data_IF_976983937151
#
_entry.id   IF_976983937151
#
_cell.length_a   1.000
_cell.length_b   1.000
_cell.length_c   1.000
_cell.angle_alpha   90.00
_cell.angle_beta   90.00
_cell.angle_gamma   90.00
#
_symmetry.space_group_name_H-M   'P 1'
#
loop_
_entity.id
_entity.type
_entity.pdbx_description
1 polymer ?
#
# COMPACT_ATOMS: atom_id res chain seq x y z
N UNK A 1 -2.38 -41.88 -14.10
CA UNK A 1 -2.54 -40.82 -12.99
C UNK A 1 -1.68 -39.79 -13.55
N UNK A 2 -1.91 -38.53 -13.55
CA UNK A 2 -1.35 -37.63 -14.30
C UNK A 2 -0.73 -37.07 -13.06
N UNK A 3 0.91 -36.74 -13.29
CA UNK A 3 1.22 -35.82 -12.60
C UNK A 3 0.68 -34.35 -13.05
N UNK A 4 -0.06 -33.60 -12.07
CA UNK A 4 0.11 -32.17 -12.57
C UNK A 4 1.14 -31.62 -11.78
N UNK A 5 2.32 -31.08 -12.89
CA UNK A 5 3.42 -30.45 -12.49
C UNK A 5 2.98 -29.27 -12.73
N UNK A 6 2.91 -28.88 -11.01
CA UNK A 6 3.00 -27.28 -10.78
C UNK A 6 3.55 -26.47 -11.77
N UNK A 7 2.84 -25.54 -12.16
CA UNK A 7 4.25 -24.18 -13.29
C UNK A 7 3.99 -23.03 -12.09
N UNK A 8 5.50 -23.07 -11.46
CA UNK A 8 5.79 -21.64 -11.15
C UNK A 8 5.62 -20.16 -11.60
N UNK A 9 5.17 -20.53 -13.04
CA UNK A 9 5.12 -19.03 -14.08
C UNK A 9 3.73 -18.83 -14.41
N UNK A 10 2.66 -19.83 -14.09
CA UNK A 10 1.00 -19.72 -13.92
C UNK A 10 0.32 -18.42 -12.76
N UNK A 11 0.69 -17.30 -13.22
CA UNK A 11 0.53 -16.28 -12.32
C UNK A 11 -0.65 -15.77 -12.14
N UNK A 12 -1.69 -16.81 -12.89
CA UNK A 12 -3.13 -16.46 -12.66
C UNK A 12 -3.53 -15.78 -13.34
N UNK A 13 -3.09 -14.85 -14.59
CA UNK A 13 -3.33 -13.84 -14.42
C UNK A 13 -4.19 -14.19 -16.15
N UNK A 14 -5.97 -14.42 -16.17
CA UNK A 14 -6.31 -14.29 -17.53
C UNK A 14 -6.37 -13.41 -18.40
N UNK A 15 -6.01 -13.01 -19.64
CA UNK A 15 -5.70 -12.19 -20.32
C UNK A 15 -6.86 -11.71 -21.05
N UNK A 16 -7.76 -10.50 -21.08
CA UNK A 16 -7.25 -9.15 -21.32
C UNK A 16 -7.52 -9.21 -19.54
N UNK A 17 -6.45 -8.46 -19.18
CA UNK A 17 -6.23 -7.91 -17.80
C UNK A 17 -7.81 -7.01 -17.23
N UNK A 18 -8.22 -7.06 -16.47
CA UNK A 18 -9.67 -6.51 -15.78
C UNK A 18 -9.36 -5.25 -15.34
N UNK A 19 -10.07 -3.96 -15.65
CA UNK A 19 -9.33 -2.48 -15.35
C UNK A 19 -9.15 -1.84 -14.41
N UNK A 20 -8.46 -1.10 -14.18
CA UNK A 20 -7.41 -0.97 -13.30
C UNK A 20 -8.23 -0.40 -11.83
N UNK A 21 -9.55 -0.13 -11.91
CA UNK A 21 -10.73 0.42 -10.70
C UNK A 21 -11.23 -0.74 -10.56
N UNK A 22 -11.23 -1.78 -11.21
CA UNK A 22 -12.61 -2.85 -11.12
C UNK A 22 -11.76 -3.90 -9.80
N UNK A 23 -13.21 -4.74 -9.38
CA UNK A 23 -13.22 -5.73 -8.21
C UNK A 23 -11.83 -6.45 -8.17
N UNK A 24 -11.69 -6.92 -9.45
CA UNK A 24 -11.22 -8.09 -10.35
C UNK A 24 -10.12 -7.53 -9.56
N UNK A 25 -9.00 -6.80 -10.16
CA UNK A 25 -8.04 -6.30 -10.08
C UNK A 25 -7.75 -5.76 -8.73
N UNK A 26 -8.27 -5.77 -7.89
CA UNK A 26 -8.10 -5.20 -6.25
C UNK A 26 -7.88 -6.69 -5.57
N UNK A 27 -8.99 -7.27 -6.24
CA UNK A 27 -8.54 -8.57 -5.64
C UNK A 27 -6.88 -9.70 -6.31
N UNK A 28 -6.74 -9.34 -7.61
CA UNK A 28 -5.34 -9.64 -7.78
C UNK A 28 -4.12 -9.04 -7.37
N UNK A 29 -4.40 -8.02 -7.07
CA UNK A 29 -3.31 -7.20 -6.40
C UNK A 29 -3.19 -7.97 -4.63
N UNK A 30 -3.96 -9.07 -4.12
CA UNK A 30 -3.57 -9.25 -2.93
C UNK A 30 -2.57 -11.07 -3.13
N UNK A 31 -1.83 -11.04 -2.09
CA UNK A 31 -1.05 -12.02 -2.12
C UNK A 31 -0.68 -12.92 -0.90
N UNK A 32 -0.37 -14.57 -0.74
CA UNK A 32 0.09 -14.81 0.49
C UNK A 32 1.96 -14.25 0.51
N UNK A 33 2.31 -13.81 2.09
CA UNK A 33 3.33 -13.63 1.66
C UNK A 33 4.04 -14.60 1.96
N UNK A 34 4.10 -15.52 2.09
CA UNK A 34 4.89 -16.80 2.08
C UNK A 34 4.95 -17.72 0.75
N UNK A 35 4.22 -17.75 -0.11
CA UNK A 35 4.20 -18.60 -1.40
C UNK A 35 3.76 -17.50 -2.96
N UNK A 36 3.58 -16.13 -2.07
CA UNK A 36 3.22 -15.52 -2.98
C UNK A 36 2.16 -15.44 -3.95
N UNK A 37 1.46 -16.90 -3.70
CA UNK A 37 -0.35 -17.45 -4.93
C UNK A 37 -1.35 -15.56 -4.26
N UNK A 38 -1.48 -15.64 -5.13
CA UNK A 38 -2.74 -14.24 -5.50
C UNK A 38 -3.67 -14.42 -4.77
N UNK A 39 -4.69 -13.85 -4.42
CA UNK A 39 -5.92 -14.28 -4.24
C UNK A 39 -6.82 -14.59 -5.50
N UNK A 40 -7.71 -15.70 -5.55
CA UNK A 40 -8.62 -15.96 -6.67
C UNK A 40 -9.76 -16.22 -6.10
N UNK A 41 -11.13 -16.92 -6.79
CA UNK A 41 -11.72 -17.50 -6.60
C UNK A 41 -11.65 -18.87 -5.57
N UNK A 42 -10.34 -19.29 -5.91
CA UNK A 42 -10.19 -20.53 -5.38
C UNK A 42 -8.93 -20.41 -3.80
N UNK A 43 -7.86 -19.63 -4.36
CA UNK A 43 -6.95 -19.04 -3.83
C UNK A 43 -7.97 -18.09 -2.10
N UNK A 44 -8.25 -18.39 -0.93
CA UNK A 44 -8.88 -17.65 0.09
C UNK A 44 -7.20 -17.26 0.16
N UNK A 45 -7.37 -15.64 0.92
CA UNK A 45 -5.97 -15.62 2.02
C UNK A 45 -6.86 -14.60 3.27
N UNK A 46 -6.26 -14.88 4.43
CA UNK A 46 -6.36 -14.67 6.18
C UNK A 46 -5.20 -13.87 6.55
N UNK A 47 -5.28 -12.77 7.28
CA UNK A 47 -4.76 -12.01 7.94
C UNK A 47 -4.12 -12.45 9.33
N UNK A 48 -2.48 -12.62 9.31
CA UNK A 48 -2.27 -12.80 10.64
C UNK A 48 -3.06 -11.98 11.81
N UNK A 49 -3.55 -13.13 12.63
CA UNK A 49 -4.36 -12.31 14.07
C UNK A 49 -3.95 -11.42 14.76
N UNK A 50 -2.68 -11.27 14.88
CA UNK A 50 -1.93 -10.79 15.80
C UNK A 50 -1.20 -9.68 15.17
N UNK A 51 -0.65 -9.33 14.44
CA UNK A 51 -0.96 -7.90 13.52
C UNK A 51 -1.91 -7.31 12.71
N UNK A 52 -3.14 -7.91 11.90
CA UNK A 52 -3.57 -7.61 11.41
C UNK A 52 -3.07 -7.31 9.53
N UNK A 53 -2.39 -7.36 9.50
CA UNK A 53 -1.55 -6.63 8.41
C UNK A 53 -1.54 -8.16 7.49
N UNK A 54 -0.50 -9.14 7.28
CA UNK A 54 0.40 -9.67 6.61
C UNK A 54 -1.02 -10.82 6.31
N UNK A 55 -0.62 -11.30 5.19
CA UNK A 55 -1.57 -11.94 4.56
C UNK A 55 -0.80 -13.22 3.91
N UNK A 56 -1.64 -14.65 4.24
CA UNK A 56 -1.64 -16.04 4.14
C UNK A 56 -2.90 -16.77 3.46
N UNK A 57 -2.34 -17.79 2.74
CA UNK A 57 -3.49 -18.45 1.93
C UNK A 57 -3.56 -19.89 3.14
N UNK A 58 -2.35 -20.27 3.53
CA UNK A 58 -2.84 -21.51 4.66
C UNK A 58 -2.13 -21.32 5.99
N UNK A 59 -2.29 -22.17 6.90
CA UNK A 59 -2.18 -22.12 8.36
C UNK A 59 -0.42 -22.81 8.03
N UNK A 60 -0.08 -23.72 7.07
CA UNK A 60 1.31 -23.95 6.57
C UNK A 60 2.85 -22.73 6.26
N UNK A 61 1.56 -21.72 5.48
CA UNK A 61 2.37 -20.44 5.06
C UNK A 61 2.69 -19.66 5.84
N UNK A 62 1.62 -19.69 6.95
CA UNK A 62 2.03 -19.05 8.20
C UNK A 62 3.20 -19.45 9.36
N UNK A 63 3.21 -20.41 9.13
CA UNK A 63 4.42 -21.29 10.01
C UNK A 63 5.36 -21.02 9.36
N UNK A 64 5.80 -21.52 7.84
CA UNK A 64 6.90 -21.03 7.41
C UNK A 64 7.42 -19.98 7.54
N UNK A 65 6.46 -19.06 7.18
CA UNK A 65 6.93 -17.35 7.40
C UNK A 65 7.07 -17.44 8.84
N UNK A 66 7.25 -17.88 9.52
CA UNK A 66 7.08 -17.16 11.17
C UNK A 66 8.76 -16.52 11.37
N UNK A 67 9.27 -17.49 11.16
CA UNK A 67 10.96 -17.36 11.47
C UNK A 67 11.69 -15.34 10.81
N UNK A 68 10.88 -15.14 9.53
CA UNK A 68 10.80 -13.98 9.38
C UNK A 68 9.75 -12.86 9.61
N UNK A 69 8.69 -13.27 10.19
CA UNK A 69 7.17 -12.28 10.62
C UNK A 69 7.19 -12.17 11.59
N UNK A 70 7.85 -13.20 12.35
CA UNK A 70 7.90 -12.63 14.08
C UNK A 70 8.25 -11.65 14.63
N UNK A 71 9.65 -10.77 14.23
CA UNK A 71 10.11 -9.91 14.71
C UNK A 71 9.02 -8.46 14.10
N UNK A 72 8.36 -8.31 12.73
CA UNK A 72 7.33 -7.29 12.43
C UNK A 72 6.33 -7.89 12.75
N UNK A 73 6.05 -8.77 12.92
CA UNK A 73 4.39 -9.18 13.95
C UNK A 73 4.44 -7.97 15.31
N UNK A 74 5.82 -8.52 16.09
CA UNK A 74 5.62 -7.41 17.01
C UNK A 74 6.14 -5.98 17.38
N UNK A 75 6.70 -5.89 15.99
CA UNK A 75 6.67 -4.40 15.66
C UNK A 75 5.35 -3.71 15.55
N UNK A 76 4.74 -4.77 14.71
CA UNK A 76 3.15 -3.98 14.38
C UNK A 76 1.92 -4.23 15.49
N UNK A 77 2.41 -4.63 15.81
CA UNK A 77 1.68 -5.06 17.23
C UNK A 77 1.56 -4.01 18.53
N UNK A 78 3.18 -3.35 18.87
CA UNK A 78 3.89 -2.53 19.18
C UNK A 78 3.00 -1.09 18.65
N UNK A 79 3.52 -1.01 17.50
CA UNK A 79 2.98 0.41 17.14
C UNK A 79 1.73 0.55 17.09
N UNK A 80 0.49 -0.38 16.98
CA UNK A 80 -1.15 -0.56 17.25
C UNK A 80 -0.99 0.11 18.73
N UNK A 81 -0.29 -0.21 19.74
CA UNK A 81 -0.66 -0.09 21.17
C UNK A 81 -0.23 1.16 21.22
N UNK A 82 1.00 2.11 20.69
CA UNK A 82 1.66 2.85 21.05
C UNK A 82 0.12 4.13 19.92
N UNK A 83 -0.20 3.59 19.29
CA UNK A 83 -1.28 4.01 18.65
C UNK A 83 -2.58 4.42 19.63
N UNK A 84 -2.83 3.28 20.28
CA UNK A 84 -4.19 3.29 21.13
C UNK A 84 -3.85 3.86 22.18
N UNK A 85 -2.58 3.96 22.94
CA UNK A 85 -2.01 4.84 24.28
C UNK A 85 -2.34 6.01 23.79
N UNK A 86 -1.76 6.71 22.96
CA UNK A 86 -1.42 8.12 22.11
C UNK A 86 -3.34 8.32 21.78
N UNK A 87 -3.87 7.68 21.47
CA UNK A 87 -5.29 7.87 21.23
C UNK A 87 -6.39 8.14 22.14
N UNK A 88 -5.97 7.38 23.33
CA UNK A 88 -6.13 7.55 24.81
C UNK A 88 -5.80 8.84 25.74
N UNK A 89 -4.82 9.11 25.05
CA UNK A 89 -4.35 10.61 25.84
C UNK A 89 -5.04 11.81 25.11
N UNK A 90 -5.01 11.72 23.94
CA UNK A 90 -5.97 12.44 23.00
C UNK A 90 -6.82 12.66 23.56
N UNK A 91 -7.98 11.45 23.63
CA UNK A 91 -8.97 11.56 24.54
C UNK A 91 -9.44 12.37 25.56
N UNK A 92 -8.67 12.07 26.81
CA UNK A 92 -8.32 12.54 28.07
C UNK A 92 -7.75 14.67 27.48
N UNK A 93 -7.36 14.94 27.21
CA UNK A 93 -7.06 15.93 26.47
C UNK A 93 -8.22 16.56 26.28
N UNK A 94 -8.83 16.19 24.53
CA UNK A 94 -10.09 16.98 24.60
C UNK A 94 -11.27 17.16 25.52
N UNK A 95 -11.22 15.88 26.65
CA UNK A 95 -12.39 16.33 27.92
C UNK A 95 -11.81 17.27 28.90
N UNK A 96 -10.39 17.86 28.87
CA UNK A 96 -9.77 18.75 29.61
C UNK A 96 -9.74 20.30 29.26
N UNK A 97 -9.60 20.00 27.99
CA UNK A 97 -9.49 21.61 27.20
C UNK A 97 -10.86 22.14 27.04
N UNK A 98 -11.93 21.09 26.71
CA UNK A 98 -13.14 21.38 25.86
C UNK A 98 -13.04 21.59 24.18
N UNK A 99 -11.81 21.09 23.88
CA UNK A 99 -11.78 21.43 22.21
C UNK A 99 -12.55 20.17 21.89
N UNK A 100 -13.07 20.41 20.72
CA UNK A 100 -14.10 20.20 19.63
C UNK A 100 -13.13 18.94 18.79
N UNK A 101 -14.05 17.64 19.18
CA UNK A 101 -13.67 16.24 18.78
C UNK A 101 -13.50 16.07 17.01
N UNK A 102 -13.77 17.11 16.09
CA UNK A 102 -13.58 16.48 14.55
C UNK A 102 -12.51 15.72 14.51
N UNK A 103 -11.44 16.26 15.12
CA UNK A 103 -10.27 15.79 14.15
C UNK A 103 -10.20 14.05 14.73
N UNK A 104 -9.77 12.86 13.52
CA UNK A 104 -9.96 11.63 13.65
C UNK A 104 -8.86 11.17 14.75
N UNK A 105 -9.20 9.97 15.39
CA UNK A 105 -7.65 9.88 16.13
C UNK A 105 -6.46 9.39 15.64
N UNK A 106 -5.45 8.90 15.61
CA UNK A 106 -4.38 8.22 15.36
C UNK A 106 -4.31 7.43 14.52
N UNK A 107 -5.31 6.55 15.34
CA UNK A 107 -5.54 4.87 15.02
C UNK A 107 -6.61 4.85 13.53
N UNK A 108 -7.39 5.63 13.98
CA UNK A 108 -8.78 5.92 13.17
C UNK A 108 -8.20 6.42 11.76
N UNK A 109 -7.03 7.32 11.63
CA UNK A 109 -6.52 7.48 10.50
C UNK A 109 -5.49 6.17 10.27
N UNK A 110 -4.61 5.71 10.42
CA UNK A 110 -3.87 4.96 10.45
C UNK A 110 -5.30 3.43 9.74
N UNK A 111 -6.39 3.40 9.85
CA UNK A 111 -7.16 2.23 9.52
C UNK A 111 -7.82 2.51 8.27
N UNK A 112 -8.21 4.19 8.07
CA UNK A 112 -8.66 4.80 7.10
C UNK A 112 -7.87 4.56 6.01
N UNK A 113 -6.91 4.82 6.27
CA UNK A 113 -5.03 4.75 5.18
C UNK A 113 -5.06 3.52 4.66
N UNK A 114 -5.05 2.40 5.45
CA UNK A 114 -5.24 1.16 5.05
C UNK A 114 -6.08 0.79 4.07
N UNK A 115 -7.41 1.19 4.27
CA UNK A 115 -8.88 1.05 3.31
C UNK A 115 -8.66 2.26 1.99
N UNK A 116 -7.99 2.78 2.32
CA UNK A 116 -7.47 3.72 0.84
C UNK A 116 -6.51 2.94 0.07
N UNK A 117 -5.36 2.51 0.48
CA UNK A 117 -3.86 1.58 -0.26
C UNK A 117 -4.96 0.44 -0.75
N UNK A 118 -6.02 -0.53 -0.05
CA UNK A 118 -6.85 -1.30 -0.88
C UNK A 118 -7.65 -0.88 -1.53
N UNK A 119 -7.79 -0.05 -1.57
CA UNK A 119 -9.04 0.72 -2.77
C UNK A 119 -8.37 0.94 -4.18
N UNK A 120 -7.44 1.82 -3.32
CA UNK A 120 -6.84 2.19 -4.61
C UNK A 120 -5.23 1.35 -4.94
N UNK A 121 -5.45 0.64 -4.60
CA UNK A 121 -3.63 0.39 -4.74
C UNK A 121 -3.47 -0.01 -6.38
N UNK A 122 -4.44 -0.56 -7.30
CA UNK A 122 -3.34 -0.49 -8.69
C UNK A 122 -3.10 1.13 -9.21
N UNK A 123 -3.91 1.43 -8.61
CA UNK A 123 -4.04 3.19 -9.84
C UNK A 123 -2.66 3.88 -8.75
N UNK A 124 -2.15 3.54 -7.27
CA UNK A 124 -1.04 3.72 -6.59
C UNK A 124 0.36 3.27 -7.17
N UNK A 125 -0.01 2.05 -7.93
CA UNK A 125 1.39 1.84 -8.20
C UNK A 125 1.80 2.08 -9.57
N UNK A 126 0.63 2.28 -10.83
CA UNK A 126 0.46 2.67 -11.87
C UNK A 126 1.09 4.15 -11.69
N UNK A 127 0.94 4.74 -10.63
CA UNK A 127 1.22 6.21 -10.26
C UNK A 127 2.72 6.33 -9.94
N UNK A 128 2.88 5.31 -8.94
CA UNK A 128 4.43 5.09 -8.62
C UNK A 128 5.31 4.36 -10.08
N UNK A 129 5.16 4.10 -10.67
CA UNK A 129 5.77 3.22 -12.06
C UNK A 129 5.86 4.72 -12.58
N UNK A 130 5.21 5.57 -13.20
CA UNK A 130 4.95 6.70 -14.00
C UNK A 130 5.78 7.86 -13.15
N UNK A 131 5.62 7.68 -12.22
CA UNK A 131 6.62 9.08 -11.15
C UNK A 131 8.17 8.47 -11.49
N UNK A 132 8.30 7.23 -11.10
CA UNK A 132 9.89 7.11 -10.70
C UNK A 132 10.53 6.92 -12.72
N UNK A 133 9.84 6.65 -13.57
CA UNK A 133 9.89 6.73 -15.15
C UNK A 133 10.47 5.09 -15.55
N UNK A 134 9.80 4.13 -14.65
CA UNK A 134 10.35 2.75 -14.82
C UNK A 134 10.85 2.73 -16.21
N UNK A 135 9.98 2.83 -16.95
CA UNK A 135 9.99 2.02 -18.45
C UNK A 135 11.24 2.74 -19.30
N UNK A 136 11.67 4.31 -18.58
CA UNK A 136 12.75 5.09 -18.92
C UNK A 136 14.10 4.55 -18.40
N UNK A 137 14.00 4.23 -17.04
CA UNK A 137 14.93 4.06 -16.26
C UNK A 137 14.87 2.77 -15.53
N UNK A 138 14.87 1.37 -15.83
CA UNK A 138 14.33 0.08 -14.84
C UNK A 138 14.75 0.18 -13.44
N UNK A 139 16.21 0.63 -13.76
CA UNK A 139 16.66 0.84 -11.95
C UNK A 139 16.58 1.69 -11.25
N UNK A 140 15.40 3.06 -11.17
CA UNK A 140 15.01 4.04 -10.61
C UNK A 140 14.04 3.46 -9.01
N UNK A 141 13.89 2.18 -9.27
CA UNK A 141 13.22 1.52 -7.65
C UNK A 141 14.50 1.40 -6.61
N UNK A 142 15.68 1.51 -7.38
CA UNK A 142 16.70 0.72 -6.36
C UNK A 142 17.40 2.30 -5.82
N UNK A 143 16.72 3.53 -6.75
CA UNK A 143 17.54 4.69 -6.11
C UNK A 143 16.37 5.58 -5.39
N UNK A 144 15.02 5.72 -5.72
CA UNK A 144 14.16 6.42 -5.36
C UNK A 144 12.83 5.68 -4.83
N UNK A 145 12.37 6.01 -3.54
CA UNK A 145 10.83 5.68 -3.22
C UNK A 145 9.95 6.80 -3.84
N UNK A 146 8.49 6.50 -4.17
CA UNK A 146 7.61 6.72 -4.77
C UNK A 146 6.71 7.53 -3.58
N UNK A 147 6.54 8.62 -3.10
CA UNK A 147 5.45 9.41 -1.69
C UNK A 147 4.66 10.01 -2.47
N UNK A 148 3.34 9.22 -1.93
CA UNK A 148 2.13 10.21 -2.50
C UNK A 148 1.79 10.48 -1.08
N UNK A 149 1.30 11.73 -1.27
CA UNK A 149 0.48 12.61 -0.48
C UNK A 149 -0.94 12.85 -0.43
N UNK A 150 -1.66 12.27 0.70
CA UNK A 150 -3.08 12.63 0.92
C UNK A 150 -3.25 13.28 1.59
N UNK A 151 -4.51 14.06 1.52
CA UNK A 151 -5.01 15.04 2.46
C UNK A 151 -6.87 14.20 3.16
N UNK A 152 -6.82 14.52 4.51
CA UNK A 152 -8.21 13.93 4.53
C UNK A 152 -9.26 15.02 4.72
N UNK A 153 -10.11 14.83 4.11
CA UNK A 153 -11.40 15.96 3.87
C UNK A 153 -11.91 16.13 5.42
N UNK A 154 -11.84 17.75 5.64
CA UNK A 154 -12.62 18.44 6.57
C UNK A 154 -14.21 17.36 6.86
N UNK A 155 -14.18 17.43 7.95
CA UNK A 155 -15.54 16.65 8.44
C UNK A 155 -16.29 16.16 7.07
N UNK A 156 -15.89 14.86 6.93
CA UNK A 156 -16.23 14.31 5.80
C UNK A 156 -17.98 13.44 6.33
N UNK A 157 -18.51 13.14 5.36
CA UNK A 157 -19.89 12.81 6.17
C UNK A 157 -19.60 11.69 6.44
N UNK A 158 -20.90 11.55 7.87
CA UNK A 158 -20.75 10.03 8.86
C UNK A 158 -21.02 8.97 7.81
N UNK A 159 -21.60 8.85 7.11
CA UNK A 159 -21.97 7.96 5.72
C UNK A 159 -20.79 7.59 4.95
N UNK A 160 -19.92 8.14 5.01
CA UNK A 160 -18.83 7.99 3.88
C UNK A 160 -17.98 7.17 4.45
N UNK A 161 -17.25 6.25 2.87
CA UNK A 161 -16.52 4.86 3.67
C UNK A 161 -15.13 5.83 3.76
N UNK A 162 -14.44 4.72 4.55
CA UNK A 162 -13.22 5.27 5.07
C UNK A 162 -12.36 5.42 3.72
N UNK A 163 -11.98 5.30 2.33
CA UNK A 163 -11.60 5.88 1.49
C UNK A 163 -11.81 6.94 0.80
N UNK A 164 -13.03 7.19 1.13
CA UNK A 164 -13.73 8.12 0.42
C UNK A 164 -13.49 9.60 1.00
N UNK A 165 -12.67 9.37 2.45
CA UNK A 165 -12.56 10.55 3.43
C UNK A 165 -10.63 11.28 3.02
N UNK A 166 -10.47 11.17 2.15
CA UNK A 166 -9.09 11.52 1.30
C UNK A 166 -9.13 11.62 0.17
N UNK A 167 -8.38 13.34 -0.25
CA UNK A 167 -8.35 13.16 -2.08
C UNK A 167 -6.53 13.26 -1.26
N UNK A 168 -6.05 13.41 -3.01
CA UNK A 168 -4.75 13.30 -3.34
C UNK A 168 -4.39 14.49 -3.67
N UNK A 169 -3.13 14.64 -2.66
CA UNK A 169 -2.70 16.64 -3.18
C UNK A 169 -1.23 16.43 -3.40
N UNK A 170 -0.24 15.68 -3.70
CA UNK A 170 0.45 15.65 -4.59
C UNK A 170 1.22 14.09 -4.36
N UNK A 171 2.27 14.32 -5.15
CA UNK A 171 3.51 13.05 -4.92
C UNK A 171 4.78 13.03 -5.20
N UNK A 172 6.19 12.23 -5.28
CA UNK A 172 7.06 13.13 -6.06
C UNK A 172 7.64 11.76 -5.58
N UNK A 173 9.17 11.81 -6.27
CA UNK A 173 10.26 10.24 -6.12
C UNK A 173 11.22 11.03 -5.24
N UNK A 174 11.56 10.30 -3.88
CA UNK A 174 12.04 10.82 -3.01
C UNK A 174 13.33 10.14 -2.79
N UNK A 175 14.51 10.48 -2.51
CA UNK A 175 16.00 9.73 -2.66
C UNK A 175 16.04 8.69 -1.58
N UNK A 176 16.26 7.57 -1.72
CA UNK A 176 16.96 6.62 -0.59
C UNK A 176 17.83 7.02 0.29
N UNK A 177 18.78 7.23 -0.32
CA UNK A 177 19.77 8.52 0.31
C UNK A 177 20.04 9.19 1.14
N UNK A 178 18.63 10.36 0.71
CA UNK A 178 17.92 11.10 1.74
C UNK A 178 17.25 11.18 2.70
N UNK A 179 16.88 9.89 2.40
CA UNK A 179 15.83 9.12 3.69
C UNK A 179 17.03 8.76 4.87
N UNK A 180 17.80 7.79 4.63
CA UNK A 180 18.73 7.50 5.22
C UNK A 180 19.97 8.66 6.18
N UNK A 181 19.64 9.62 5.50
CA UNK A 181 20.51 10.71 6.19
C UNK A 181 19.99 11.06 6.66
N UNK A 182 18.43 11.28 6.82
CA UNK A 182 17.63 12.07 7.77
C UNK A 182 17.41 11.47 9.03
N UNK A 183 17.85 9.96 9.48
CA UNK A 183 17.47 9.06 10.50
C UNK A 183 16.30 8.91 10.12
N UNK A 184 15.51 8.74 9.25
CA UNK A 184 14.48 8.17 8.60
C UNK A 184 14.02 6.52 9.36
N UNK A 185 12.89 6.44 9.65
CA UNK A 185 12.98 4.95 9.88
C UNK A 185 12.51 3.87 8.57
N UNK A 186 12.80 4.55 7.49
CA UNK A 186 13.49 3.90 6.44
C UNK A 186 14.38 2.60 6.34
N UNK A 187 15.32 2.76 7.28
CA UNK A 187 16.10 1.45 7.61
C UNK A 187 15.29 0.45 8.19
N UNK A 188 14.30 0.42 8.75
CA UNK A 188 13.81 -0.55 9.44
C UNK A 188 13.27 -1.17 8.22
N UNK A 189 13.17 -0.94 7.45
CA UNK A 189 12.13 -1.24 6.41
C UNK A 189 12.96 -2.53 4.90
N UNK A 190 14.10 -1.58 4.88
CA UNK A 190 15.28 -2.35 3.79
C UNK A 190 14.68 -3.89 4.16
N UNK A 191 15.22 -4.73 5.21
CA UNK A 191 14.88 -6.20 5.09
C UNK A 191 13.67 -6.45 4.30
N UNK A 192 12.82 -5.83 4.47
CA UNK A 192 11.65 -5.89 3.78
C UNK A 192 11.45 -5.94 2.05
N UNK A 193 11.68 -4.59 2.28
CA UNK A 193 12.03 -4.37 0.42
C UNK A 193 13.02 -5.17 -0.53
N UNK A 194 14.07 -5.37 0.62
CA UNK A 194 15.01 -6.12 -0.44
C UNK A 194 14.21 -7.74 -0.78
N UNK A 195 13.52 -8.59 0.61
CA UNK A 195 12.64 -9.56 -0.13
C UNK A 195 11.42 -9.44 -0.74
N UNK A 196 11.26 -8.24 -0.82
CA UNK A 196 9.65 -7.92 -2.06
C UNK A 196 10.59 -8.19 -3.01
N UNK A 197 11.39 -7.11 -3.35
CA UNK A 197 12.77 -7.51 -4.43
C UNK A 197 12.85 -8.71 -5.08
N UNK A 198 13.33 -9.37 -3.83
CA UNK A 198 13.85 -10.94 -4.88
C UNK A 198 12.88 -11.76 -5.55
N UNK A 199 11.53 -11.48 -4.63
CA UNK A 199 10.60 -12.45 -4.78
C UNK A 199 10.08 -12.06 -5.77
N UNK A 200 9.56 -10.16 -6.52
CA UNK A 200 9.24 -9.52 -7.44
C UNK A 200 10.06 -10.17 -8.95
N UNK A 201 11.50 -10.25 -8.46
CA UNK A 201 12.41 -10.16 -9.77
C UNK A 201 12.45 -11.87 -10.03
N UNK A 202 12.13 -12.61 -8.86
CA UNK A 202 11.91 -14.47 -9.46
C UNK A 202 10.76 -14.28 -10.41
N UNK A 203 9.34 -13.83 -10.43
CA UNK A 203 8.32 -13.58 -11.57
C UNK A 203 8.75 -13.22 -12.59
N UNK A 204 9.50 -12.39 -12.75
CA UNK A 204 10.12 -11.79 -14.14
C UNK A 204 9.89 -9.85 -13.88
N UNK A 205 9.49 -9.48 -12.58
CA UNK A 205 9.92 -8.08 -12.44
C UNK A 205 11.03 -7.19 -12.65
N UNK A 206 11.24 -6.21 -12.97
CA UNK A 206 12.62 -5.57 -13.27
C UNK A 206 12.80 -4.77 -11.92
N UNK A 207 12.11 -4.53 -10.82
CA UNK A 207 12.33 -4.49 -9.54
C UNK A 207 10.88 -4.27 -8.76
N UNK A 208 11.23 -3.39 -7.61
CA UNK A 208 10.18 -3.51 -6.66
C UNK A 208 9.85 -2.01 -6.41
N UNK A 209 8.90 -1.20 -6.54
CA UNK A 209 8.65 -0.13 -6.04
C UNK A 209 7.93 0.52 -4.67
N UNK A 210 8.87 0.94 -3.85
CA UNK A 210 8.33 1.23 -2.53
C UNK A 210 7.46 2.45 -3.07
N UNK A 211 6.26 2.56 -2.37
CA UNK A 211 5.39 4.10 -2.13
C UNK A 211 5.35 4.33 -1.04
N UNK A 212 5.35 5.12 0.11
CA UNK A 212 5.09 5.73 0.77
C UNK A 212 3.84 6.51 0.77
N UNK A 213 2.25 6.01 1.49
CA UNK A 213 1.48 6.82 1.25
C UNK A 213 1.36 7.52 2.45
N UNK A 214 1.33 8.93 2.69
CA UNK A 214 1.63 10.04 3.58
C UNK A 214 0.01 10.35 3.68
N UNK A 215 -0.35 11.05 5.06
CA UNK A 215 -1.54 12.15 5.35
C UNK A 215 -0.76 13.24 6.00
N UNK A 216 -1.15 14.38 4.88
CA UNK A 216 -0.60 15.64 5.26
C UNK A 216 -1.18 16.23 6.58
N UNK A 217 -3.06 15.83 7.22
CA UNK A 217 -3.57 16.68 7.74
C UNK A 217 -4.06 15.91 8.85
N UNK A 218 -3.29 14.76 9.36
CA UNK A 218 -3.48 14.03 10.35
C UNK A 218 -3.09 14.43 11.36
N UNK A 219 -2.40 15.71 11.53
CA UNK A 219 -1.46 15.95 12.97
C UNK A 219 -0.21 15.61 13.40
N UNK A 220 -0.32 14.32 13.14
CA UNK A 220 1.20 13.58 13.36
C UNK A 220 1.42 12.70 12.19
N UNK A 221 2.39 12.45 11.37
CA UNK A 221 3.01 11.48 10.53
C UNK A 221 2.53 10.08 10.45
N UNK A 222 1.40 9.74 10.11
CA UNK A 222 0.91 8.55 10.08
C UNK A 222 0.71 8.19 8.24
N UNK A 223 1.79 7.16 8.01
CA UNK A 223 2.34 6.97 7.39
C UNK A 223 1.91 4.97 6.79
N UNK A 224 1.56 4.91 5.29
CA UNK A 224 1.38 3.18 5.39
C UNK A 224 2.45 2.98 3.80
N UNK A 225 3.37 1.83 4.11
CA UNK A 225 4.73 1.71 2.92
C UNK A 225 3.72 0.46 2.27
N UNK A 226 3.56 0.17 1.32
CA UNK A 226 3.65 -0.61 -0.27
C UNK A 226 3.95 -0.95 -0.95
N UNK A 227 4.37 -2.22 -1.47
CA UNK A 227 5.68 -2.34 -2.37
C UNK A 227 4.90 -3.67 -3.73
N UNK A 228 5.01 -3.08 -4.96
CA UNK A 228 4.98 -3.61 -6.24
C UNK A 228 6.11 -3.89 -6.84
N UNK A 229 5.81 -5.00 -7.48
CA UNK A 229 6.78 -5.68 -8.32
C UNK A 229 5.94 -4.83 -9.70
N UNK A 230 7.03 -4.47 -10.77
CA UNK A 230 6.42 -4.36 -12.02
C UNK A 230 8.01 -5.11 -13.36
N UNK A 231 7.45 -5.52 -14.39
CA UNK A 231 8.09 -6.37 -15.84
C UNK A 231 7.84 -4.45 -16.15
N UNK A 232 8.89 -4.46 -17.35
CA UNK A 232 9.53 -3.71 -17.97
C UNK A 232 8.17 -2.86 -18.38
N UNK A 233 7.33 -3.91 -19.19
CA UNK A 233 6.57 -3.38 -19.85
C UNK A 233 4.93 -3.54 -19.32
N UNK A 234 4.56 -3.04 -17.91
CA UNK A 234 3.52 -3.33 -16.87
C UNK A 234 2.64 -2.84 -17.06
N UNK A 235 2.71 -1.53 -17.48
CA UNK A 235 2.13 -0.12 -18.16
C UNK A 235 2.07 0.24 -19.31
N UNK A 236 2.60 -0.09 -20.68
CA UNK A 236 2.73 0.40 -21.92
C UNK A 236 1.56 1.11 -22.75
N UNK A 237 -0.08 0.61 -21.94
CA UNK A 237 -0.98 1.62 -22.36
C UNK A 237 -0.87 3.20 -21.82
N UNK A 238 0.18 3.39 -20.65
CA UNK A 238 0.21 4.86 -20.59
C UNK A 238 1.06 5.64 -21.54
N UNK A 239 0.15 6.36 -22.12
CA UNK A 239 0.64 7.32 -23.34
C UNK A 239 2.02 7.89 -22.97
N UNK A 240 2.53 8.57 -23.31
CA UNK A 240 4.02 9.13 -23.45
C UNK A 240 3.53 10.69 -22.67
N UNK A 241 3.78 10.94 -21.50
CA UNK A 241 3.42 13.09 -20.92
C UNK A 241 2.17 12.86 -20.27
N UNK A 242 1.70 11.12 -20.09
CA UNK A 242 0.62 11.38 -19.27
C UNK A 242 0.91 11.80 -17.77
N UNK A 243 -0.03 13.12 -17.14
CA UNK A 243 0.39 13.45 -16.03
C UNK A 243 -0.52 12.96 -15.16
N UNK A 244 0.49 11.66 -14.64
CA UNK A 244 0.48 10.44 -13.40
C UNK A 244 -0.37 11.00 -12.54
N UNK A 245 -0.04 12.48 -11.86
CA UNK A 245 -0.48 12.92 -10.56
C UNK A 245 -2.16 13.61 -10.94
N UNK A 246 -2.15 13.83 -12.12
CA UNK A 246 -3.53 14.32 -12.57
C UNK A 246 -4.67 13.56 -12.64
N UNK A 247 -4.00 12.17 -13.60
CA UNK A 247 -4.74 11.09 -13.34
C UNK A 247 -5.43 10.15 -12.05
N UNK A 248 -4.59 10.22 -11.61
CA UNK A 248 -4.59 9.52 -9.55
C UNK A 248 -5.27 10.36 -9.15
N UNK A 249 -5.56 11.94 -9.33
CA UNK A 249 -6.17 12.43 -8.44
C UNK A 249 -7.75 12.91 -9.01
N UNK A 250 -8.32 12.60 -10.75
CA UNK A 250 -9.56 12.44 -10.98
C UNK A 250 -9.78 10.85 -10.65
N UNK A 251 -9.26 10.05 -10.47
CA UNK A 251 -9.59 8.83 -10.65
C UNK A 251 -10.27 8.49 -9.24
N UNK A 252 -9.38 9.18 -8.13
CA UNK A 252 -9.92 8.91 -6.96
C UNK A 252 -10.66 9.93 -6.51
N UNK A 253 -11.15 11.09 -6.84
CA UNK A 253 -12.01 11.67 -6.97
C UNK A 253 -13.52 11.09 -7.29
N UNK A 254 -13.34 10.80 -8.98
CA UNK A 254 -14.78 9.81 -9.51
C UNK A 254 -15.22 8.60 -8.86
N UNK A 255 -13.71 7.89 -7.53
CA UNK A 255 -14.03 6.73 -7.54
C UNK A 255 -14.81 6.82 -6.19
N UNK A 256 -14.32 8.03 -5.75
CA UNK A 256 -15.03 8.45 -4.63
C UNK A 256 -16.32 9.40 -4.39
N UNK A 257 -17.20 9.55 -5.48
CA UNK A 257 -18.62 9.85 -5.83
C UNK A 257 -17.95 11.54 -5.80
N UNK A 258 -17.11 12.03 -5.42
CA UNK A 258 -16.46 13.31 -5.32
C UNK A 258 -16.30 14.41 -6.69
N UNK A 259 -16.66 14.07 -7.80
CA UNK A 259 -16.46 14.20 -9.28
C UNK A 259 -16.50 16.50 -9.52
N UNK A 260 -15.45 16.59 -9.60
CA UNK A 260 -15.15 17.91 -10.04
C UNK A 260 -15.93 18.31 -11.02
N UNK A 261 -16.66 19.55 -11.10
CA UNK A 261 -17.61 20.31 -12.23
C UNK A 261 -16.17 20.78 -13.05
#
# INVERSE_FOLDING_TARGET
MGNDEYDPTDNGIDYPLPPIDSKETRQLCRQCQKCWKRRTAMVKLFVCSSCKITSYCSKQCQKEDWRDHKGRCRENTERRKRMAEMDELTKTLRELTGEDDDLPLMSTVNDELGEFLKRFRAMICRAGYCCLKISQNPDAWAKYVFRLRIERIKNPSRESRPWERYKVVGGEAVSIDALLKKNDSFRDLIPQFLKYNEENVKVGCVGTVTTFLECDSAGADVRCVSWGGYGEDSWDDVAPGEDWLVTIKEEVERLSGRTTK
#
